data_IF_444575959335
#
_entry.id   IF_444575959335
#
_cell.length_a   1.000
_cell.length_b   1.000
_cell.length_c   1.000
_cell.angle_alpha   90.00
_cell.angle_beta   90.00
_cell.angle_gamma   90.00
#
_symmetry.space_group_name_H-M   'P 1'
#
loop_
_entity.id
_entity.type
_entity.pdbx_description
1 polymer ?
#
# COMPACT_ATOMS: atom_id res chain seq x y z
N UNK A 1 -25.73 -20.88 4.70
CA UNK A 1 -25.85 -19.53 3.88
C UNK A 1 -26.19 -18.28 4.53
N UNK A 2 -27.09 -18.14 5.71
CA UNK A 2 -27.26 -17.18 6.29
C UNK A 2 -25.91 -16.89 7.62
N UNK A 3 -25.99 -18.19 8.14
CA UNK A 3 -24.45 -18.24 9.42
C UNK A 3 -22.99 -17.68 8.71
N UNK A 4 -22.88 -18.44 7.07
CA UNK A 4 -21.79 -18.35 6.85
C UNK A 4 -21.30 -16.69 6.37
N UNK A 5 -22.07 -16.20 5.97
CA UNK A 5 -22.30 -14.46 5.32
C UNK A 5 -21.57 -14.07 6.64
N UNK A 6 -22.48 -13.91 7.85
CA UNK A 6 -22.20 -13.26 8.93
C UNK A 6 -20.87 -13.42 9.57
N UNK A 7 -20.43 -14.73 9.69
CA UNK A 7 -19.16 -15.08 10.41
C UNK A 7 -17.86 -14.03 9.47
N UNK A 8 -18.27 -14.62 7.76
CA UNK A 8 -17.36 -13.59 7.40
C UNK A 8 -17.24 -12.02 7.15
N UNK A 9 -18.52 -11.29 7.54
CA UNK A 9 -18.25 -10.26 8.03
C UNK A 9 -17.69 -9.59 9.73
N UNK A 10 -17.87 -10.44 10.37
CA UNK A 10 -17.28 -10.35 11.46
C UNK A 10 -15.94 -10.78 11.51
N UNK A 11 -15.23 -11.35 10.47
CA UNK A 11 -13.65 -12.06 9.86
C UNK A 11 -13.09 -10.36 9.46
N UNK A 12 -13.75 -10.36 8.55
CA UNK A 12 -13.60 -8.93 7.80
C UNK A 12 -13.13 -7.70 8.42
N UNK A 13 -14.44 -7.49 10.03
CA UNK A 13 -13.96 -6.10 10.69
C UNK A 13 -12.86 -6.61 11.55
N UNK A 14 -12.89 -7.73 11.38
CA UNK A 14 -11.55 -7.64 12.55
C UNK A 14 -10.00 -7.70 11.79
N UNK A 15 -9.64 -8.07 10.82
CA UNK A 15 -8.91 -7.60 9.65
C UNK A 15 -8.67 -6.43 9.20
N UNK A 16 -9.84 -5.88 9.29
CA UNK A 16 -9.45 -4.15 8.67
C UNK A 16 -9.36 -3.60 10.04
N UNK A 17 -9.70 -3.66 11.38
CA UNK A 17 -8.72 -2.84 12.13
C UNK A 17 -7.43 -3.74 12.98
N UNK A 18 -7.07 -4.96 12.42
CA UNK A 18 -6.02 -5.23 12.38
C UNK A 18 -4.63 -4.11 11.70
N UNK A 19 -5.11 -4.17 10.07
CA UNK A 19 -4.29 -3.96 9.25
C UNK A 19 -4.36 -2.54 8.36
N UNK A 20 -5.40 -1.94 8.59
CA UNK A 20 -5.59 -0.40 8.49
C UNK A 20 -4.88 0.47 9.27
N UNK A 21 -3.47 0.66 8.52
CA UNK A 21 -3.33 1.60 10.02
C UNK A 21 -2.29 2.86 9.47
N UNK A 22 -1.81 2.66 8.02
CA UNK A 22 -1.43 3.75 7.32
C UNK A 22 -1.81 5.13 7.60
N UNK A 23 -2.64 5.34 7.15
CA UNK A 23 -3.59 6.34 7.44
C UNK A 23 -3.91 7.13 8.56
N UNK A 24 -3.48 6.21 9.49
CA UNK A 24 -3.77 6.93 11.45
C UNK A 24 -3.35 8.31 11.58
N UNK A 25 -4.56 8.65 12.69
CA UNK A 25 -3.90 9.87 13.22
C UNK A 25 -2.38 10.00 13.55
N UNK A 26 -1.21 11.03 13.91
CA UNK A 26 0.04 10.74 14.56
C UNK A 26 -0.19 10.89 16.13
N UNK A 27 0.22 10.04 15.99
CA UNK A 27 0.55 10.25 18.39
C UNK A 27 1.62 8.88 18.90
N UNK A 28 2.96 9.64 18.61
CA UNK A 28 3.96 8.89 19.44
C UNK A 28 4.62 9.65 19.67
N UNK A 29 5.49 9.97 20.72
CA UNK A 29 6.85 10.49 21.42
C UNK A 29 7.99 9.32 21.77
N UNK A 30 8.43 9.80 20.64
CA UNK A 30 10.03 9.08 20.59
C UNK A 30 11.64 10.00 19.93
N UNK A 31 11.35 11.02 20.18
CA UNK A 31 12.57 11.88 20.09
C UNK A 31 12.82 12.01 18.28
N UNK A 32 11.94 11.41 17.42
CA UNK A 32 12.15 11.40 16.13
C UNK A 32 11.02 12.28 15.89
N UNK A 33 11.28 13.22 14.56
CA UNK A 33 10.25 14.28 14.46
C UNK A 33 9.22 13.60 13.30
N UNK A 34 7.63 13.54 13.15
CA UNK A 34 6.59 12.79 12.60
C UNK A 34 6.34 13.65 11.15
N UNK A 35 6.54 13.53 10.54
CA UNK A 35 6.33 14.48 9.62
C UNK A 35 5.14 13.73 8.73
N UNK A 36 3.74 14.65 8.96
CA UNK A 36 2.18 14.07 8.28
C UNK A 36 2.05 13.86 7.08
N UNK A 37 1.94 13.37 6.09
CA UNK A 37 1.53 13.31 4.78
C UNK A 37 -0.26 13.23 4.61
N UNK A 38 -1.30 14.49 4.65
CA UNK A 38 -2.73 14.01 4.34
C UNK A 38 -3.09 13.15 3.04
N UNK A 39 -3.52 12.42 3.40
CA UNK A 39 -4.03 11.99 1.67
C UNK A 39 -5.81 11.40 2.03
N UNK A 40 -6.22 11.54 0.57
CA UNK A 40 -7.63 11.58 0.93
C UNK A 40 -8.23 10.25 0.67
N UNK A 41 -7.52 9.35 0.85
CA UNK A 41 -7.38 7.88 0.41
C UNK A 41 -6.46 7.08 -0.08
N UNK A 42 -6.09 5.73 0.07
CA UNK A 42 -5.25 4.26 -0.07
C UNK A 42 -5.27 5.06 -2.27
N UNK A 43 -5.98 5.43 -2.50
CA UNK A 43 -5.65 5.00 -4.14
C UNK A 43 -4.44 6.56 -4.10
N UNK A 44 -4.78 7.76 -3.53
CA UNK A 44 -3.85 8.79 -3.60
C UNK A 44 -2.42 8.30 -3.29
N UNK A 45 -2.49 7.74 -1.87
CA UNK A 45 -1.58 7.01 -1.05
C UNK A 45 -0.35 6.22 -2.13
N UNK A 46 -1.15 5.56 -3.09
CA UNK A 46 -0.30 4.30 -3.90
C UNK A 46 -0.06 5.30 -5.19
N UNK A 47 -0.58 6.33 -5.94
CA UNK A 47 -0.39 7.36 -6.88
C UNK A 47 0.86 8.34 -5.72
N UNK A 48 1.13 8.18 -5.24
CA UNK A 48 2.16 8.98 -4.32
C UNK A 48 3.45 8.09 -4.28
N UNK A 49 3.37 7.18 -3.62
CA UNK A 49 4.33 5.66 -3.98
C UNK A 49 4.42 6.02 -5.33
N UNK A 50 3.59 5.62 -6.38
CA UNK A 50 4.30 5.29 -7.59
C UNK A 50 4.88 6.46 -8.64
N UNK A 51 4.49 7.80 -8.02
CA UNK A 51 5.21 8.85 -8.75
C UNK A 51 6.68 8.67 -8.19
N UNK A 52 6.58 8.38 -6.87
CA UNK A 52 8.08 8.38 -6.12
C UNK A 52 9.16 7.59 -6.68
N UNK A 53 8.65 5.99 -6.96
CA UNK A 53 9.16 5.00 -7.73
C UNK A 53 9.86 5.51 -9.44
N UNK A 54 8.83 6.24 -9.74
CA UNK A 54 9.17 6.67 -11.43
C UNK A 54 10.23 7.93 -11.31
N UNK A 55 10.03 9.06 -10.24
CA UNK A 55 11.25 9.70 -10.21
C UNK A 55 12.27 9.18 -10.20
N UNK A 56 12.61 7.69 -9.01
CA UNK A 56 13.68 6.93 -9.12
C UNK A 56 14.07 6.09 -10.59
N UNK A 57 13.44 5.92 -11.50
CA UNK A 57 14.15 5.17 -12.94
C UNK A 57 14.33 6.68 -13.65
N UNK A 58 13.43 7.44 -13.34
CA UNK A 58 13.87 8.58 -14.35
C UNK A 58 15.61 8.92 -14.18
N UNK A 59 15.58 8.89 -12.33
CA UNK A 59 17.14 9.76 -12.24
C UNK A 59 18.36 8.72 -11.98
N UNK A 60 17.62 7.45 -12.25
CA UNK A 60 18.96 6.41 -12.40
C UNK A 60 19.09 6.49 -13.80
N UNK A 61 18.16 6.56 -15.04
CA UNK A 61 18.75 7.25 -16.07
C UNK A 61 19.18 8.03 -16.41
N UNK A 62 20.63 7.99 -16.45
CA UNK A 62 21.59 9.22 -16.09
C UNK A 62 21.34 10.09 -17.50
N UNK A 63 21.21 9.69 -18.45
CA UNK A 63 20.90 10.24 -19.67
C UNK A 63 19.58 10.96 -20.31
N UNK A 64 18.11 10.72 -19.28
CA UNK A 64 16.43 11.02 -19.17
C UNK A 64 16.14 12.82 -18.35
N UNK A 65 17.00 13.33 -17.61
CA UNK A 65 16.57 14.06 -16.73
C UNK A 65 17.46 15.29 -17.12
N UNK A 66 16.94 16.50 -17.60
CA UNK A 66 17.08 17.98 -17.72
C UNK A 66 16.71 18.80 -16.68
N UNK A 67 17.36 18.29 -15.77
CA UNK A 67 17.24 19.46 -14.53
C UNK A 67 17.28 20.82 -15.00
N UNK A 68 16.15 21.95 -14.60
CA UNK A 68 16.30 22.75 -15.27
C UNK A 68 17.82 23.82 -14.25
N UNK A 69 18.43 24.72 -15.01
CA UNK A 69 19.93 25.05 -14.38
C UNK A 69 19.32 25.58 -13.00
N UNK A 70 18.37 26.06 -12.88
CA UNK A 70 17.60 26.70 -11.39
C UNK A 70 18.17 25.81 -9.97
N UNK A 71 18.18 24.70 -10.09
CA UNK A 71 18.24 23.51 -8.91
C UNK A 71 19.54 23.70 -8.50
N UNK A 72 19.96 23.79 -7.66
CA UNK A 72 21.41 23.58 -7.40
C UNK A 72 21.26 22.13 -7.02
N UNK A 73 22.21 21.66 -7.17
CA UNK A 73 21.99 19.43 -7.67
C UNK A 73 21.01 19.05 -9.47
N UNK A 74 21.96 18.99 -9.48
CA UNK A 74 21.49 18.21 -11.21
C UNK A 74 21.61 16.89 -10.98
N UNK A 75 21.29 16.66 -9.86
CA UNK A 75 20.78 15.05 -9.61
C UNK A 75 20.05 14.61 -8.20
N UNK A 76 19.00 13.96 -8.67
CA UNK A 76 18.16 13.17 -7.63
C UNK A 76 18.63 12.64 -6.44
N UNK A 77 18.78 12.77 -5.31
CA UNK A 77 18.77 11.61 -4.33
C UNK A 77 17.96 10.53 -4.23
N UNK A 78 18.20 8.76 -4.99
CA UNK A 78 17.69 8.20 -5.16
C UNK A 78 17.29 7.33 -3.83
N UNK A 79 18.45 7.15 -2.90
CA UNK A 79 18.06 6.78 -1.16
C UNK A 79 17.20 7.66 -0.74
N UNK A 80 17.55 8.83 -0.99
CA UNK A 80 16.48 9.16 0.25
C UNK A 80 15.14 9.16 -0.28
N UNK A 81 14.74 9.81 -1.98
CA UNK A 81 13.43 9.27 -2.06
C UNK A 81 12.85 7.64 -1.75
N UNK A 82 13.77 6.79 -2.32
CA UNK A 82 13.42 5.57 -1.67
C UNK A 82 13.47 5.23 -0.59
N UNK A 83 14.09 5.94 0.82
CA UNK A 83 13.96 6.26 2.19
C UNK A 83 12.06 6.17 2.53
N UNK A 84 11.98 7.27 1.75
CA UNK A 84 10.31 8.05 2.06
C UNK A 84 9.34 7.29 1.59
N UNK A 85 9.20 6.32 0.28
CA UNK A 85 8.61 5.66 -0.52
C UNK A 85 8.48 3.97 0.25
N UNK A 86 9.39 4.32 1.19
CA UNK A 86 8.96 2.72 2.25
C UNK A 86 8.39 2.75 3.68
N UNK A 87 8.45 3.93 3.83
CA UNK A 87 7.75 4.54 5.11
C UNK A 87 6.31 4.79 4.84
N UNK A 88 6.14 4.78 3.27
CA UNK A 88 4.64 5.03 2.86
C UNK A 88 4.04 3.69 2.27
N UNK A 89 4.61 2.11 1.80
CA UNK A 89 4.14 1.33 2.07
C UNK A 89 3.18 0.81 3.18
N UNK A 90 2.20 0.49 2.43
CA UNK A 90 0.96 -0.19 2.84
C UNK A 90 1.17 -1.03 3.27
N UNK A 91 1.97 -2.13 3.76
CA UNK A 91 2.28 -3.74 3.99
C UNK A 91 1.39 -4.25 4.49
N UNK A 92 0.65 -3.82 5.75
CA UNK A 92 0.02 -4.36 6.50
C UNK A 92 -1.53 -4.39 6.04
N UNK A 93 -1.92 -3.54 5.02
CA UNK A 93 -3.10 -3.57 4.14
C UNK A 93 -3.03 -4.51 2.96
N UNK A 94 -1.60 -4.11 2.32
CA UNK A 94 -1.62 -5.53 1.74
C UNK A 94 -1.81 -7.42 2.19
N UNK A 95 -0.99 -7.25 3.38
CA UNK A 95 -1.59 -8.42 3.97
C UNK A 95 -3.43 -8.77 4.23
N UNK A 96 -4.14 -7.76 4.92
CA UNK A 96 -5.69 -7.63 4.06
C UNK A 96 -6.14 -7.84 3.03
N UNK A 97 -5.65 -7.72 2.17
CA UNK A 97 -6.08 -7.95 0.58
C UNK A 97 -6.06 -9.42 0.66
N UNK A 98 -4.96 -10.11 1.29
CA UNK A 98 -4.48 -11.54 0.86
C UNK A 98 -5.29 -11.89 1.57
N UNK A 99 -5.26 -11.64 2.90
CA UNK A 99 -6.51 -12.68 3.65
C UNK A 99 -8.02 -12.23 3.05
N UNK A 100 -8.14 -11.29 2.74
CA UNK A 100 -9.63 -11.14 2.39
C UNK A 100 -10.21 -12.17 0.84
N UNK A 101 -8.89 -12.31 0.03
CA UNK A 101 -8.69 -12.86 -0.74
C UNK A 101 -8.94 -14.31 -0.36
N UNK A 102 -8.61 -14.69 0.31
CA UNK A 102 -8.69 -16.11 1.21
C UNK A 102 -9.98 -16.28 1.73
N UNK A 103 -10.78 -15.48 2.46
CA UNK A 103 -12.28 -15.57 2.48
C UNK A 103 -13.29 -15.90 1.70
N UNK A 104 -12.94 -15.25 0.16
CA UNK A 104 -14.08 -15.14 -1.32
C UNK A 104 -13.04 -16.06 -2.05
N UNK A 105 -12.96 -17.66 -1.63
CA UNK A 105 -11.98 -18.37 -3.01
C UNK A 105 -13.29 -18.46 -3.72
N UNK A 106 -12.83 -18.21 -5.53
CA UNK A 106 -13.71 -18.25 -6.49
C UNK A 106 -14.16 -19.65 -6.20
N UNK A 107 -15.51 -19.59 -6.87
CA UNK A 107 -16.31 -20.92 -6.78
C UNK A 107 -16.05 -22.27 -7.68
N UNK A 108 -14.67 -22.15 -7.96
CA UNK A 108 -14.01 -22.64 -8.79
C UNK A 108 -14.19 -23.90 -8.05
N UNK A 109 -13.99 -24.26 -7.29
CA UNK A 109 -14.25 -25.69 -6.40
C UNK A 109 -15.45 -26.58 -5.88
N UNK A 110 -16.38 -25.44 -6.24
CA UNK A 110 -18.06 -25.85 -5.94
C UNK A 110 -18.59 -26.59 -7.63
N UNK A 111 -18.23 -26.88 -7.97
CA UNK A 111 -17.87 -27.69 -9.50
C UNK A 111 -16.93 -28.93 -9.74
N UNK A 112 -16.18 -28.75 -9.45
CA UNK A 112 -15.11 -30.55 -8.71
C UNK A 112 -15.74 -31.18 -7.79
N UNK A 113 -17.05 -31.23 -7.12
CA UNK A 113 -17.34 -32.31 -6.60
C UNK A 113 -19.16 -32.26 -6.87
N UNK A 114 -19.59 -31.66 -7.96
CA UNK A 114 -20.93 -32.19 -8.94
C UNK A 114 -20.66 -33.11 -9.60
N UNK A 115 -19.31 -33.76 -10.09
CA UNK A 115 -19.33 -34.72 -11.07
C UNK A 115 -18.94 -36.15 -10.50
N UNK A 116 -19.27 -35.89 -9.57
CA UNK A 116 -18.58 -37.38 -8.86
C UNK A 116 -19.60 -38.22 -7.97
N UNK A 117 -21.41 -37.96 -8.31
CA UNK A 117 -21.74 -38.17 -7.36
C UNK A 117 -22.79 -38.86 -8.24
#
# INVERSE_FOLDING_TARGET
MKTDEIENIEAIRRLTNSCLRTLKPAGDKNGLYTAEIRVSNYFELAAIIRNLMKLCMVALDQDSAEIPRTIESQTIDVRLILGVALQLFPIDEFELLNEMNALFPEDHDLMRNKETN
#
